data_IF_414252730027
#
_entry.id   IF_414252730027
#
_cell.length_a   1.000
_cell.length_b   1.000
_cell.length_c   1.000
_cell.angle_alpha   90.00
_cell.angle_beta   90.00
_cell.angle_gamma   90.00
#
_symmetry.space_group_name_H-M   'P 1'
#
loop_
_entity.id
_entity.type
_entity.pdbx_description
1 polymer ?
#
# COMPACT_ATOMS: atom_id res chain seq x y z
N UNK A 1 9.97 -22.23 7.61
CA UNK A 1 11.49 -22.15 7.84
C UNK A 1 11.28 -20.38 7.17
N UNK A 2 12.12 -19.41 7.29
CA UNK A 2 12.35 -18.12 6.74
C UNK A 2 12.48 -18.42 5.26
N UNK A 3 13.33 -19.46 5.07
CA UNK A 3 13.82 -19.68 3.27
C UNK A 3 13.10 -19.85 2.72
N UNK A 4 12.19 -20.14 2.57
CA UNK A 4 10.94 -20.20 1.56
C UNK A 4 10.13 -18.55 1.42
N UNK A 5 9.78 -17.66 2.28
CA UNK A 5 9.78 -16.40 2.31
C UNK A 5 10.87 -15.87 1.13
N UNK A 6 11.97 -16.19 1.46
CA UNK A 6 13.40 -15.37 0.92
C UNK A 6 13.07 -15.72 -0.44
N UNK A 7 13.04 -17.37 -0.91
CA UNK A 7 12.88 -17.76 -2.09
C UNK A 7 11.80 -16.92 -2.72
N UNK A 8 10.44 -16.67 -2.56
CA UNK A 8 9.56 -16.16 -2.86
C UNK A 8 9.50 -14.39 -2.98
N UNK A 9 10.39 -13.99 -2.00
CA UNK A 9 10.64 -12.54 -2.37
C UNK A 9 11.81 -12.60 -3.23
N UNK A 10 12.66 -13.38 -3.42
CA UNK A 10 13.92 -13.34 -4.35
C UNK A 10 13.24 -13.14 -5.90
N UNK A 11 11.73 -14.43 -5.99
CA UNK A 11 11.74 -14.46 -7.47
C UNK A 11 10.46 -13.17 -7.71
N UNK A 12 9.70 -12.60 -6.74
CA UNK A 12 9.62 -11.63 -6.70
C UNK A 12 10.30 -10.40 -7.41
N UNK A 13 11.56 -10.29 -6.77
CA UNK A 13 12.78 -9.24 -7.31
C UNK A 13 13.18 -9.00 -8.51
N UNK A 14 13.16 -10.46 -8.79
CA UNK A 14 13.72 -11.03 -9.79
C UNK A 14 12.96 -10.97 -11.40
N UNK A 15 11.67 -11.03 -11.20
CA UNK A 15 10.67 -11.09 -12.01
C UNK A 15 10.73 -9.77 -13.51
N UNK A 16 10.71 -9.96 -14.61
CA UNK A 16 11.31 -9.26 -15.69
C UNK A 16 9.25 -8.09 -15.71
N UNK A 17 9.06 -9.19 -16.57
CA UNK A 17 7.44 -8.89 -16.92
C UNK A 17 6.70 -8.88 -15.75
N UNK A 18 5.70 -7.33 -15.85
CA UNK A 18 4.41 -6.90 -15.17
C UNK A 18 4.12 -8.30 -14.19
N UNK A 19 3.20 -9.38 -15.49
CA UNK A 19 2.73 -10.00 -14.86
C UNK A 19 3.17 -11.39 -14.69
N UNK A 20 4.54 -11.26 -14.52
CA UNK A 20 5.44 -12.04 -13.67
C UNK A 20 5.62 -11.51 -12.04
N UNK A 21 5.80 -9.87 -12.28
CA UNK A 21 5.94 -9.62 -10.90
C UNK A 21 4.36 -9.81 -9.57
N UNK A 22 3.64 -9.76 -10.41
CA UNK A 22 1.67 -9.81 -9.76
C UNK A 22 1.67 -10.71 -9.30
N UNK A 23 2.11 -11.96 -10.50
CA UNK A 23 1.67 -13.24 -9.89
C UNK A 23 3.12 -14.10 -8.79
N UNK A 24 4.04 -13.22 -8.48
CA UNK A 24 5.10 -13.28 -7.79
C UNK A 24 4.66 -12.82 -6.10
N UNK A 25 4.02 -11.73 -6.53
CA UNK A 25 3.91 -11.00 -5.78
C UNK A 25 2.74 -11.60 -4.26
N UNK A 26 1.44 -11.67 -5.29
CA UNK A 26 0.36 -12.65 -5.17
C UNK A 26 0.81 -14.12 -4.26
N UNK A 27 1.91 -15.30 -4.55
CA UNK A 27 2.39 -16.00 -4.19
C UNK A 27 3.19 -15.68 -2.71
N UNK A 28 3.95 -14.87 -2.74
CA UNK A 28 4.43 -14.18 -1.64
C UNK A 28 3.54 -13.57 -0.37
N UNK A 29 2.44 -12.65 -0.94
CA UNK A 29 1.29 -12.69 0.16
C UNK A 29 0.44 -13.61 0.67
N UNK A 30 0.12 -14.62 -0.21
CA UNK A 30 -0.56 -15.94 0.44
C UNK A 30 0.27 -16.70 0.96
N UNK A 31 1.12 -16.77 1.26
CA UNK A 31 2.61 -17.60 2.18
C UNK A 31 2.61 -16.45 3.13
N UNK A 32 2.63 -15.35 3.12
CA UNK A 32 3.10 -14.90 4.54
C UNK A 32 1.67 -14.93 4.98
N UNK A 33 0.01 -14.90 4.77
CA UNK A 33 -0.75 -14.48 5.49
C UNK A 33 -1.19 -16.12 5.54
N UNK A 34 -0.61 -17.12 5.05
CA UNK A 34 -0.83 -18.40 5.44
C UNK A 34 -0.06 -18.67 6.72
N UNK A 35 1.39 -18.00 6.60
CA UNK A 35 1.90 -18.56 7.49
C UNK A 35 2.47 -18.00 8.58
N UNK A 36 2.41 -16.63 8.78
CA UNK A 36 2.48 -15.44 9.48
C UNK A 36 1.00 -15.35 10.51
N UNK A 37 1.00 -15.43 11.82
CA UNK A 37 -0.51 -15.11 12.63
C UNK A 37 -0.56 -13.28 12.37
N UNK A 38 -0.85 -12.71 10.99
CA UNK A 38 -0.61 -11.66 10.56
C UNK A 38 -2.24 -11.62 10.33
N UNK A 39 -3.15 -11.37 11.48
CA UNK A 39 -4.96 -10.95 11.27
C UNK A 39 -4.50 -10.01 11.15
N UNK A 40 -5.23 -9.51 9.78
CA UNK A 40 -5.45 -7.75 9.78
C UNK A 40 -6.74 -7.58 10.35
N UNK A 41 -6.70 -6.93 11.56
CA UNK A 41 -7.63 -6.15 12.54
C UNK A 41 -8.64 -5.23 11.18
N UNK A 42 -7.86 -4.44 10.78
CA UNK A 42 -8.60 -3.87 9.92
C UNK A 42 -7.42 -2.94 8.81
N UNK A 43 -8.01 -2.24 8.03
CA UNK A 43 -7.49 -1.10 7.01
C UNK A 43 -7.87 0.00 7.38
N UNK A 44 -6.43 0.93 7.44
CA UNK A 44 -6.66 2.39 8.02
C UNK A 44 -6.88 3.50 7.28
N UNK A 45 -7.89 4.05 7.11
CA UNK A 45 -8.56 5.18 6.33
C UNK A 45 -7.63 6.46 7.24
N UNK A 46 -7.37 7.46 6.29
CA UNK A 46 -6.98 8.98 6.67
C UNK A 46 -8.30 9.94 5.94
N UNK A 47 -8.61 10.28 7.47
CA UNK A 47 -9.88 11.25 7.40
C UNK A 47 -9.27 12.25 7.35
N UNK A 48 -9.42 13.62 6.84
CA UNK A 48 -8.72 15.49 6.42
C UNK A 48 -10.52 15.60 6.60
N UNK A 49 -10.38 16.47 8.04
CA UNK A 49 -11.30 17.66 8.28
C UNK A 49 -10.39 19.15 8.26
N UNK A 50 -10.95 19.99 7.59
CA UNK A 50 -10.74 21.21 7.07
C UNK A 50 -12.09 22.04 7.05
N UNK A 51 -11.34 23.75 7.24
CA UNK A 51 -12.71 24.22 7.33
C UNK A 51 -13.04 24.83 5.48
N UNK A 52 -13.97 25.09 5.47
CA UNK A 52 -15.44 25.20 4.42
C UNK A 52 -14.95 25.85 3.46
N UNK A 53 -13.86 27.23 3.55
CA UNK A 53 -13.10 27.93 3.21
C UNK A 53 -11.73 27.45 2.83
N UNK A 54 -11.62 25.76 2.96
CA UNK A 54 -10.06 25.27 2.49
C UNK A 54 -10.79 24.23 1.15
N UNK A 55 -10.03 24.41 0.31
CA UNK A 55 -10.16 23.60 -1.23
C UNK A 55 -8.80 23.19 -1.40
N UNK A 56 -9.10 21.94 -2.46
CA UNK A 56 -8.33 21.06 -2.66
C UNK A 56 -7.36 19.96 -2.44
N UNK A 57 -7.89 19.99 -0.69
CA UNK A 57 -6.81 19.18 -0.18
C UNK A 57 -7.31 17.63 -0.53
N UNK A 58 -6.30 16.83 -0.67
CA UNK A 58 -6.55 15.36 -0.84
C UNK A 58 -5.32 14.37 -0.53
N UNK A 59 -5.91 13.24 -0.02
CA UNK A 59 -5.09 11.98 0.49
C UNK A 59 -4.25 11.53 -0.57
N UNK A 60 -2.93 11.35 -1.11
CA UNK A 60 -2.34 10.84 -1.75
C UNK A 60 -2.11 9.30 -1.28
N UNK A 61 -2.79 8.30 -1.90
CA UNK A 61 -2.15 6.68 -1.72
C UNK A 61 -2.54 6.50 -0.07
N UNK A 62 -3.54 7.50 0.66
CA UNK A 62 -4.08 6.95 1.95
C UNK A 62 -2.48 7.37 3.17
N UNK A 63 -1.29 7.89 2.65
CA UNK A 63 -0.34 8.13 3.64
C UNK A 63 0.29 9.59 3.33
N UNK A 64 -0.25 10.62 2.43
CA UNK A 64 0.21 11.73 2.31
C UNK A 64 -0.55 12.44 1.85
N UNK A 65 -0.77 13.76 2.42
CA UNK A 65 -1.54 15.19 1.62
C UNK A 65 -0.79 16.06 0.69
N UNK A 66 -1.78 16.23 -0.45
CA UNK A 66 -1.18 16.79 -1.42
C UNK A 66 -1.52 18.32 -1.28
N UNK A 67 -0.36 19.23 -0.37
CA UNK A 67 -0.67 20.38 -0.20
C UNK A 67 -0.21 21.29 -1.01
N UNK A 68 0.34 20.82 -2.00
CA UNK A 68 0.35 22.01 -3.06
C UNK A 68 -0.85 22.23 -4.18
N UNK A 69 -1.64 21.21 -3.70
CA UNK A 69 -3.27 21.53 -4.07
C UNK A 69 -4.10 22.38 -3.53
N UNK A 70 -3.58 23.05 -2.34
CA UNK A 70 -3.99 23.41 -1.52
C UNK A 70 -4.52 25.10 -1.48
N UNK A 71 -5.89 25.57 -1.64
CA UNK A 71 -6.70 26.37 -1.97
C UNK A 71 -6.97 27.52 -0.95
N UNK A 72 -6.84 28.64 -0.90
CA UNK A 72 -8.26 29.24 0.32
C UNK A 72 -8.84 29.76 -1.39
N UNK A 73 -10.33 29.82 -0.79
CA UNK A 73 -11.60 30.17 -0.92
C UNK A 73 -11.93 31.42 -0.27
N UNK A 74 -12.10 32.80 -0.82
CA UNK A 74 -12.20 34.12 -0.78
C UNK A 74 -13.36 34.50 -1.07
#
# INVERSE_FOLDING_TARGET
TDDRAEELAYAQKVAITQDAKEAAAEELQKYLYETWWFAPLFEQKVAIIYRDYITGIRAVAGRSVNVNAVKLVG
#
